data_IF_461316778243
#
_entry.id   IF_461316778243
#
_cell.length_a   1.000
_cell.length_b   1.000
_cell.length_c   1.000
_cell.angle_alpha   90.00
_cell.angle_beta   90.00
_cell.angle_gamma   90.00
#
_symmetry.space_group_name_H-M   'P 1'
#
loop_
_entity.id
_entity.type
_entity.pdbx_description
1 polymer ?
#
# COMPACT_ATOMS: atom_id res chain seq x y z
N UNK A 1 7.29 4.99 -12.57
CA UNK A 1 7.73 4.96 -10.73
C UNK A 1 9.22 4.55 -11.34
N UNK A 2 10.15 5.68 -10.72
CA UNK A 2 11.32 5.41 -10.19
C UNK A 2 11.36 4.69 -9.26
N UNK A 3 12.29 3.35 -9.52
CA UNK A 3 12.23 2.37 -8.43
C UNK A 3 12.85 3.23 -7.41
N UNK A 4 12.76 3.09 -6.09
CA UNK A 4 13.19 3.46 -4.87
C UNK A 4 14.84 2.64 -4.54
N UNK A 5 15.30 3.47 -4.07
CA UNK A 5 16.65 3.21 -3.95
C UNK A 5 16.91 2.57 -2.40
N UNK A 6 15.71 2.56 -1.74
CA UNK A 6 15.04 1.75 -0.03
C UNK A 6 15.72 0.55 -0.36
N UNK A 7 15.58 -0.59 -1.50
CA UNK A 7 16.16 -1.63 -1.92
C UNK A 7 17.28 -1.43 -1.64
N UNK A 8 18.36 -1.20 -0.75
CA UNK A 8 19.51 -1.21 -0.88
C UNK A 8 20.28 -1.90 -1.78
N UNK A 9 21.13 -0.89 -2.72
CA UNK A 9 22.53 -0.87 -3.03
C UNK A 9 22.53 -2.36 -4.54
N UNK A 10 22.10 -2.89 -4.54
CA UNK A 10 22.17 -4.69 -5.04
C UNK A 10 21.33 -5.06 -6.02
N UNK A 11 21.14 -4.04 -7.20
CA UNK A 11 20.42 -4.59 -8.59
C UNK A 11 21.05 -6.04 -8.79
N UNK A 12 22.14 -6.36 -8.73
CA UNK A 12 22.58 -7.79 -9.00
C UNK A 12 21.98 -8.72 -8.29
N UNK A 13 21.70 -8.34 -6.61
CA UNK A 13 20.96 -9.35 -5.74
C UNK A 13 19.10 -9.44 -6.43
N UNK A 14 18.58 -8.48 -6.77
CA UNK A 14 16.99 -8.55 -7.11
C UNK A 14 17.44 -9.33 -8.12
N UNK A 15 18.18 -8.88 -9.18
CA UNK A 15 18.30 -9.62 -10.79
C UNK A 15 18.65 -10.89 -10.37
N UNK A 16 19.16 -11.61 -9.70
CA UNK A 16 19.28 -12.77 -9.19
C UNK A 16 18.64 -13.75 -8.43
N UNK A 17 16.96 -13.12 -8.02
CA UNK A 17 16.80 -13.71 -6.82
C UNK A 17 15.28 -13.24 -6.91
N UNK A 18 14.95 -12.57 -7.67
CA UNK A 18 13.74 -12.07 -8.39
C UNK A 18 12.87 -13.07 -8.99
N UNK A 19 11.62 -13.66 -8.98
CA UNK A 19 10.89 -14.57 -9.54
C UNK A 19 9.50 -13.38 -9.83
N UNK A 20 9.52 -13.28 -11.30
CA UNK A 20 7.87 -12.72 -11.80
C UNK A 20 7.13 -13.59 -11.34
N UNK A 21 6.38 -13.08 -10.19
CA UNK A 21 4.96 -14.10 -9.97
C UNK A 21 3.86 -13.81 -11.39
N UNK A 22 3.87 -12.74 -11.78
CA UNK A 22 2.44 -12.83 -12.70
C UNK A 22 2.18 -13.99 -13.27
N UNK A 23 2.85 -14.68 -14.14
CA UNK A 23 2.89 -15.80 -14.77
C UNK A 23 2.31 -17.05 -13.79
N UNK A 24 2.53 -17.03 -12.72
CA UNK A 24 1.86 -17.41 -11.76
C UNK A 24 0.60 -17.40 -11.00
N UNK A 25 -0.15 -16.13 -10.82
CA UNK A 25 -1.34 -15.66 -10.80
C UNK A 25 -2.06 -15.80 -11.84
N UNK A 26 -1.51 -15.28 -13.15
CA UNK A 26 -2.51 -15.29 -14.65
C UNK A 26 -2.36 -17.08 -14.18
N UNK A 27 -1.77 -18.03 -14.40
CA UNK A 27 -2.33 -19.43 -14.12
C UNK A 27 -3.13 -19.88 -13.27
N UNK A 28 -3.12 -19.15 -11.78
CA UNK A 28 -4.25 -19.53 -10.90
C UNK A 28 -6.06 -18.98 -11.43
N UNK A 29 -5.53 -17.28 -11.70
CA UNK A 29 -6.77 -16.86 -12.77
C UNK A 29 -7.44 -17.71 -13.35
N UNK A 30 -6.99 -18.32 -14.80
CA UNK A 30 -7.27 -19.13 -15.81
C UNK A 30 -7.95 -20.29 -14.69
N UNK A 31 -7.59 -21.00 -13.94
CA UNK A 31 -8.14 -22.38 -12.79
C UNK A 31 -9.34 -22.41 -12.17
N UNK A 32 -9.71 -20.55 -11.50
CA UNK A 32 -10.58 -20.32 -10.65
C UNK A 32 -11.80 -20.23 -11.16
N UNK A 33 -12.97 -20.77 -10.26
CA UNK A 33 -13.55 -21.00 -10.49
C UNK A 33 -14.48 -19.90 -10.41
N UNK A 34 -13.90 -19.15 -9.44
CA UNK A 34 -14.44 -17.60 -9.02
C UNK A 34 -13.23 -17.12 -8.83
N UNK A 35 -13.60 -15.94 -9.04
CA UNK A 35 -12.82 -14.34 -8.77
C UNK A 35 -13.11 -13.16 -8.11
N UNK A 36 -12.82 -13.02 -6.76
CA UNK A 36 -13.34 -11.77 -5.94
C UNK A 36 -12.29 -10.67 -6.01
N UNK A 37 -12.43 -9.47 -6.04
CA UNK A 37 -11.52 -8.86 -5.65
C UNK A 37 -11.80 -7.99 -4.18
N UNK A 38 -11.07 -7.93 -2.95
CA UNK A 38 -11.20 -8.07 -1.91
C UNK A 38 -11.13 -6.11 -1.86
N UNK A 39 -12.08 -5.21 -1.68
CA UNK A 39 -11.59 -3.69 -1.88
C UNK A 39 -11.32 -3.22 -0.38
N UNK A 40 -11.44 -3.75 0.88
CA UNK A 40 -11.27 -3.23 1.48
C UNK A 40 -9.67 -3.85 2.28
N UNK A 41 -9.15 -2.89 2.10
CA UNK A 41 -7.38 -2.79 2.23
C UNK A 41 -6.56 -3.14 1.02
N UNK A 42 -6.52 -3.01 0.04
CA UNK A 42 -5.51 -2.67 -1.52
C UNK A 42 -6.43 -3.69 -2.30
N UNK A 43 -7.81 -3.80 -2.32
CA UNK A 43 -7.65 -4.54 -4.19
C UNK A 43 -7.29 -5.59 -3.92
N UNK A 44 -7.24 -6.36 -2.92
CA UNK A 44 -6.79 -7.81 -3.38
C UNK A 44 -7.19 -9.15 -4.20
N UNK A 45 -6.92 -9.78 -5.12
CA UNK A 45 -7.74 -10.91 -5.97
C UNK A 45 -7.97 -11.79 -5.21
N UNK A 46 -8.82 -12.62 -5.12
CA UNK A 46 -9.39 -13.99 -4.08
C UNK A 46 -9.43 -14.70 -5.41
N UNK A 47 -9.08 -16.02 -5.84
CA UNK A 47 -8.96 -17.09 -6.54
C UNK A 47 -9.58 -17.97 -5.99
N UNK A 48 -11.07 -18.71 -6.10
CA UNK A 48 -11.54 -20.02 -5.57
C UNK A 48 -11.33 -21.01 -6.56
N UNK A 49 -10.69 -22.08 -6.01
CA UNK A 49 -10.23 -23.13 -7.19
C UNK A 49 -11.04 -24.09 -7.12
N UNK A 50 -11.48 -25.23 -8.09
CA UNK A 50 -12.13 -26.10 -8.20
C UNK A 50 -12.58 -27.26 -7.02
N UNK A 51 -11.18 -27.15 -6.06
CA UNK A 51 -11.09 -28.13 -5.03
C UNK A 51 -11.65 -27.59 -3.43
N UNK A 52 -12.32 -26.19 -3.89
CA UNK A 52 -12.43 -25.39 -2.83
C UNK A 52 -11.19 -24.57 -2.36
N UNK A 53 -10.17 -24.85 -2.76
CA UNK A 53 -8.87 -24.14 -2.23
C UNK A 53 -9.28 -22.68 -2.63
N UNK A 54 -9.18 -21.94 -1.61
CA UNK A 54 -9.09 -20.03 -1.75
C UNK A 54 -7.37 -19.51 -1.64
N UNK A 55 -7.01 -18.99 -2.39
CA UNK A 55 -5.48 -18.58 -2.63
C UNK A 55 -5.92 -16.89 -3.20
N UNK A 56 -5.10 -16.04 -2.06
CA UNK A 56 -5.41 -14.58 -1.82
C UNK A 56 -4.20 -14.39 -2.21
N UNK A 57 -3.70 -13.04 -3.73
CA UNK A 57 -2.65 -12.77 -3.99
C UNK A 57 -2.21 -11.15 -3.43
N UNK A 58 -1.03 -10.85 -3.40
CA UNK A 58 -0.50 -9.16 -2.83
C UNK A 58 0.53 -8.77 -3.94
N UNK A 59 -0.45 -8.20 -5.13
CA UNK A 59 0.50 -7.63 -6.15
C UNK A 59 0.47 -6.26 -6.32
N UNK A 60 1.71 -5.35 -5.57
CA UNK A 60 1.92 -3.97 -5.43
C UNK A 60 1.25 -3.49 -6.78
N UNK A 61 0.90 -2.66 -6.92
CA UNK A 61 0.27 -1.42 -8.27
C UNK A 61 -0.42 -0.75 -8.35
N UNK A 62 -1.02 0.23 -9.57
CA UNK A 62 -2.03 0.57 -8.98
C UNK A 62 -3.57 0.51 -8.67
N UNK A 63 -4.70 -1.02 -9.11
CA UNK A 63 -5.11 -1.52 -8.51
C UNK A 63 -4.99 -1.38 -6.87
N UNK A 64 -3.83 -2.29 -6.44
CA UNK A 64 -3.51 -2.50 -5.06
C UNK A 64 -3.53 -0.56 -4.72
N UNK A 65 -3.17 0.23 -4.72
CA UNK A 65 -3.52 1.80 -4.60
C UNK A 65 -4.72 2.54 -4.45
N UNK A 66 -5.29 1.76 -5.29
CA UNK A 66 -6.48 2.14 -5.43
C UNK A 66 -7.74 1.81 -4.06
N UNK A 67 -7.86 0.98 -3.88
CA UNK A 67 -8.15 0.06 -2.47
C UNK A 67 -7.44 0.42 -1.11
N UNK A 68 -6.37 1.45 -0.91
CA UNK A 68 -5.83 1.15 0.49
C UNK A 68 -5.87 2.39 1.04
N UNK A 69 -6.82 2.16 2.03
CA UNK A 69 -7.28 3.00 2.82
C UNK A 69 -6.43 3.21 4.09
N UNK A 70 -4.68 2.97 4.22
CA UNK A 70 -3.96 3.20 5.71
C UNK A 70 -3.66 4.36 5.35
N UNK A 71 -3.20 4.47 6.62
CA UNK A 71 -2.58 5.90 7.31
C UNK A 71 -1.26 5.48 8.30
N UNK A 72 -0.29 5.81 8.03
CA UNK A 72 0.83 5.01 8.82
C UNK A 72 1.58 6.84 9.79
N UNK A 73 1.93 6.69 10.49
CA UNK A 73 2.83 7.17 11.69
C UNK A 73 4.19 6.58 11.76
N UNK A 74 5.59 7.35 11.60
CA UNK A 74 6.84 7.41 11.67
C UNK A 74 7.45 7.80 13.25
N UNK A 75 8.20 6.76 13.66
CA UNK A 75 9.10 6.44 14.74
C UNK A 75 9.08 8.25 15.27
N UNK A 76 9.39 8.68 14.96
CA UNK A 76 9.51 10.62 14.75
C UNK A 76 8.19 11.57 14.75
N UNK A 77 7.24 10.81 14.76
CA UNK A 77 6.05 11.33 14.59
C UNK A 77 5.13 11.83 13.41
N UNK A 78 5.79 11.63 12.33
CA UNK A 78 5.81 12.08 10.80
C UNK A 78 4.21 11.36 10.43
N UNK A 79 3.23 12.12 10.39
CA UNK A 79 1.81 11.22 9.59
C UNK A 79 1.97 11.08 8.14
N UNK A 80 2.08 9.86 7.67
CA UNK A 80 1.85 9.55 6.16
C UNK A 80 0.61 8.98 5.60
N UNK A 81 0.27 9.42 4.59
CA UNK A 81 -0.59 9.20 3.37
C UNK A 81 -0.77 7.74 2.95
N UNK A 82 0.74 7.63 2.55
CA UNK A 82 1.38 6.22 1.87
C UNK A 82 2.76 5.58 2.04
N UNK A 83 2.90 5.20 1.95
CA UNK A 83 4.47 4.02 2.39
C UNK A 83 4.90 4.54 1.27
N UNK A 84 4.99 4.85 0.16
CA UNK A 84 6.31 5.08 -0.83
C UNK A 84 6.29 6.69 -1.35
N UNK A 85 5.45 7.60 -0.59
CA UNK A 85 5.71 9.49 0.07
C UNK A 85 6.07 9.98 0.59
N UNK A 86 6.75 9.37 1.12
CA UNK A 86 7.66 10.28 2.81
C UNK A 86 7.49 11.50 2.91
N UNK A 87 7.92 12.10 1.35
CA UNK A 87 8.07 13.37 1.26
C UNK A 87 6.78 14.39 1.24
N UNK A 88 5.42 13.46 1.50
CA UNK A 88 4.38 14.43 1.48
C UNK A 88 3.77 13.96 3.07
N UNK A 89 4.97 13.59 4.16
CA UNK A 89 4.45 13.54 5.37
C UNK A 89 4.35 14.71 6.17
N UNK A 90 3.62 14.50 7.22
CA UNK A 90 3.05 16.00 8.17
C UNK A 90 3.80 15.02 9.57
N UNK A 91 4.50 16.26 9.90
CA UNK A 91 5.49 15.69 11.45
C UNK A 91 4.28 16.06 12.58
N UNK A 92 3.61 16.06 13.51
CA UNK A 92 2.79 16.54 14.20
C UNK A 92 2.84 16.36 15.52
N UNK A 93 4.14 16.08 16.05
CA UNK A 93 5.01 16.40 17.30
C UNK A 93 4.44 17.40 17.89
N UNK A 94 5.20 18.28 17.16
CA UNK A 94 5.18 19.51 18.13
C UNK A 94 3.47 19.91 18.52
N UNK A 95 3.01 19.72 17.86
CA UNK A 95 0.92 20.00 17.87
C UNK A 95 0.78 19.02 19.46
N UNK A 96 0.84 17.62 19.23
CA UNK A 96 0.78 16.88 20.14
C UNK A 96 1.21 17.55 21.36
N UNK A 97 2.63 18.20 21.68
CA UNK A 97 2.83 18.91 23.01
C UNK A 97 2.18 19.74 23.09
N UNK A 98 1.18 20.64 22.20
CA UNK A 98 0.84 21.73 22.81
C UNK A 98 -1.03 21.51 22.81
N UNK A 99 -1.28 20.41 23.48
CA UNK A 99 -3.10 20.38 23.74
C UNK A 99 -3.94 20.97 22.96
N UNK A 100 -3.83 21.11 21.68
CA UNK A 100 -4.57 21.91 20.85
C UNK A 100 -5.90 20.86 20.92
N UNK A 101 -7.33 21.54 20.57
CA UNK A 101 -8.45 21.30 20.52
C UNK A 101 -8.22 20.03 19.16
N UNK A 102 -9.00 18.89 19.47
CA UNK A 102 -9.38 17.84 18.38
C UNK A 102 -9.79 18.25 16.87
N UNK A 103 -10.17 19.01 16.62
CA UNK A 103 -10.58 19.97 15.56
C UNK A 103 -9.06 20.26 14.79
N UNK A 104 -8.19 20.98 15.35
CA UNK A 104 -7.00 20.45 14.74
C UNK A 104 -6.30 19.55 14.28
N UNK A 105 -6.54 18.69 15.14
CA UNK A 105 -5.72 17.27 14.79
C UNK A 105 -6.56 16.61 13.04
N UNK A 106 -8.14 16.53 13.41
CA UNK A 106 -8.63 16.29 12.17
C UNK A 106 -8.39 17.49 11.06
N UNK A 107 -7.89 18.36 10.98
CA UNK A 107 -7.73 18.91 9.79
C UNK A 107 -6.48 18.61 9.38
N UNK A 108 -5.43 18.42 10.32
CA UNK A 108 -4.05 17.55 9.94
C UNK A 108 -4.16 16.14 8.93
N UNK A 109 -5.16 14.96 9.62
CA UNK A 109 -5.45 13.91 9.60
C UNK A 109 -5.85 14.40 7.78
N UNK A 110 -6.59 15.43 7.95
CA UNK A 110 -7.26 15.66 6.32
C UNK A 110 -6.90 16.21 5.46
N UNK A 111 -5.44 16.85 6.18
CA UNK A 111 -4.77 17.34 5.02
C UNK A 111 -3.46 16.36 4.30
N UNK A 112 -3.38 14.94 4.95
CA UNK A 112 -2.36 13.97 4.80
C UNK A 112 -3.08 13.17 4.02
N UNK A 113 -4.69 12.95 3.93
CA UNK A 113 -5.34 12.23 3.13
C UNK A 113 -5.27 12.58 1.72
N UNK A 114 -6.11 14.00 1.70
CA UNK A 114 -6.03 14.75 0.56
C UNK A 114 -4.72 15.34 0.24
N UNK A 115 -4.14 14.98 -0.04
CA UNK A 115 -2.52 15.04 -0.44
C UNK A 115 -1.59 13.65 -0.56
N UNK A 116 -2.88 12.64 -0.66
CA UNK A 116 -2.21 10.99 -0.81
C UNK A 116 -2.21 11.07 -2.38
N UNK A 117 -1.22 10.92 -3.42
CA UNK A 117 -0.42 10.36 -3.79
C UNK A 117 -0.20 9.39 -4.27
N UNK A 118 0.31 8.01 -5.44
CA UNK A 118 -0.41 8.81 -6.75
C UNK A 118 -2.60 8.76 -6.36
N UNK A 119 -2.59 9.82 -7.07
CA UNK A 119 -4.37 9.72 -7.16
C UNK A 119 -4.74 8.70 -8.64
N UNK A 120 -5.14 7.93 -7.77
CA UNK A 120 -5.77 6.61 -9.04
C UNK A 120 -7.29 6.78 -8.67
#
# INVERSE_FOLDING_TARGET
>A
HKASDVLGGNGNFFDKYHVDIKPIIDRIELKAVETKIRGSMQNRKVFVLPNSATIETITPGHDFCLGCTKLRVGCDGTLFGCLNRSDLGTNIKAELNNHYPLAKYEEIVRQVVDSREPYF
#
